data_IF_087224440929
#
_entry.id   IF_087224440929
#
_cell.length_a   1.000
_cell.length_b   1.000
_cell.length_c   1.000
_cell.angle_alpha   90.00
_cell.angle_beta   90.00
_cell.angle_gamma   90.00
#
_symmetry.space_group_name_H-M   'P 1'
#
loop_
_entity.id
_entity.type
_entity.pdbx_description
1 polymer ?
#
# COMPACT_ATOMS: atom_id res chain seq x y z
N UNK A 1 -14.25 42.72 -3.97
CA UNK A 1 -15.04 41.45 -3.57
C UNK A 1 -14.41 40.64 -5.43
N UNK A 2 -14.21 41.92 -6.15
CA UNK A 2 -13.94 41.13 -7.64
C UNK A 2 -12.37 40.51 -7.47
N UNK A 3 -11.50 40.54 -6.51
CA UNK A 3 -10.29 39.75 -6.06
C UNK A 3 -10.69 38.56 -5.33
N UNK A 4 -11.78 38.33 -5.13
CA UNK A 4 -12.01 37.05 -4.42
C UNK A 4 -12.91 36.01 -5.10
N UNK A 5 -13.10 36.83 -6.32
CA UNK A 5 -14.04 36.23 -7.36
C UNK A 5 -12.67 35.34 -7.99
N UNK A 6 -12.12 36.29 -8.67
CA UNK A 6 -10.55 35.94 -9.52
C UNK A 6 -10.09 34.68 -8.97
N UNK A 7 -9.48 34.52 -7.48
CA UNK A 7 -9.24 33.79 -6.95
C UNK A 7 -9.76 32.25 -6.97
N UNK A 8 -11.28 32.70 -6.27
CA UNK A 8 -12.40 31.26 -6.50
C UNK A 8 -12.47 30.80 -7.88
N UNK A 9 -12.48 31.31 -8.99
CA UNK A 9 -12.52 31.26 -10.42
C UNK A 9 -10.84 30.47 -10.68
N UNK A 10 -10.32 31.04 -10.55
CA UNK A 10 -8.54 30.22 -10.63
C UNK A 10 -8.44 29.18 -9.86
N UNK A 11 -9.07 28.84 -8.76
CA UNK A 11 -8.75 27.38 -7.55
C UNK A 11 -10.19 26.46 -8.31
N UNK A 12 -11.17 27.16 -9.09
CA UNK A 12 -11.83 26.31 -9.85
C UNK A 12 -11.41 25.81 -11.00
N UNK A 13 -11.02 26.26 -11.78
CA UNK A 13 -10.30 26.03 -12.90
C UNK A 13 -9.08 25.22 -12.84
N UNK A 14 -8.16 25.09 -11.83
CA UNK A 14 -7.43 24.25 -11.71
C UNK A 14 -7.78 22.80 -11.01
N UNK A 15 -9.50 22.22 -10.88
CA UNK A 15 -10.20 21.44 -10.54
C UNK A 15 -10.32 20.75 -11.47
N UNK A 16 -10.03 20.58 -13.05
CA UNK A 16 -10.16 19.98 -14.03
C UNK A 16 -9.17 19.08 -15.09
N UNK A 17 -8.47 18.50 -14.61
CA UNK A 17 -7.48 17.91 -14.53
C UNK A 17 -8.38 16.30 -14.30
N UNK A 18 -8.82 15.61 -15.28
CA UNK A 18 -9.17 14.51 -14.92
C UNK A 18 -7.52 13.67 -15.28
N UNK A 19 -7.07 12.92 -14.49
CA UNK A 19 -6.46 11.51 -14.49
C UNK A 19 -6.98 10.44 -14.45
N UNK A 20 -7.35 9.74 -15.10
CA UNK A 20 -7.99 8.75 -14.56
C UNK A 20 -7.34 7.37 -13.86
N UNK A 21 -6.04 7.02 -14.02
CA UNK A 21 -5.17 6.40 -13.96
C UNK A 21 -4.63 6.22 -12.24
N UNK A 22 -4.89 6.09 -11.13
CA UNK A 22 -4.54 6.11 -10.10
C UNK A 22 -3.92 4.67 -9.56
N UNK A 23 -2.91 4.72 -9.07
CA UNK A 23 -1.83 3.53 -8.36
C UNK A 23 -3.21 3.06 -7.47
N UNK A 24 -2.62 1.61 -7.32
CA UNK A 24 -3.39 0.33 -6.58
C UNK A 24 -2.97 0.45 -4.98
N UNK A 25 -4.02 1.33 -3.97
CA UNK A 25 -3.24 1.37 -2.17
C UNK A 25 -4.41 0.86 -2.24
N UNK A 26 -3.83 0.55 -0.56
CA UNK A 26 -4.77 -0.78 0.27
C UNK A 26 -5.04 0.63 1.82
N UNK A 27 -6.51 0.15 1.73
CA UNK A 27 -7.22 0.61 3.13
C UNK A 27 -6.76 0.44 4.48
N UNK A 28 -6.05 -0.88 4.52
CA UNK A 28 -5.24 -1.25 5.89
C UNK A 28 -3.63 -0.98 5.79
N UNK A 29 -3.09 -0.26 5.03
CA UNK A 29 -1.39 0.12 4.86
C UNK A 29 -1.10 0.24 6.29
N UNK A 30 -1.49 0.29 7.50
CA UNK A 30 -1.46 -0.10 8.92
C UNK A 30 -1.35 -1.22 9.28
N UNK A 31 -1.68 -2.29 8.46
CA UNK A 31 -1.25 -3.74 8.83
C UNK A 31 -0.17 -4.29 7.56
N UNK A 32 -0.28 -3.52 6.66
CA UNK A 32 1.08 -4.34 5.55
C UNK A 32 1.90 -3.00 5.38
N UNK A 33 2.57 -2.60 6.27
CA UNK A 33 3.55 -1.53 6.40
C UNK A 33 4.86 -2.41 6.29
N UNK A 34 5.13 -3.67 5.77
CA UNK A 34 6.50 -4.29 5.08
C UNK A 34 6.12 -4.05 4.27
N UNK A 35 5.17 -4.39 3.47
CA UNK A 35 4.98 -4.19 1.74
C UNK A 35 5.44 -3.19 1.28
N UNK A 36 5.09 -2.21 2.23
CA UNK A 36 5.04 -0.55 1.73
C UNK A 36 6.52 -0.21 1.96
N UNK A 37 7.00 -0.45 3.15
CA UNK A 37 8.38 -0.46 3.35
C UNK A 37 9.08 -1.50 4.28
N UNK A 38 9.52 -2.24 3.86
CA UNK A 38 10.33 -3.27 4.14
C UNK A 38 11.20 -3.10 5.98
N UNK A 39 11.47 -1.92 6.13
CA UNK A 39 12.00 -1.79 7.43
C UNK A 39 11.55 -1.31 8.36
N UNK A 40 9.81 -1.49 7.89
CA UNK A 40 8.91 -1.51 9.38
C UNK A 40 8.94 -2.72 9.78
N UNK A 41 9.54 -4.18 9.53
CA UNK A 41 9.66 -5.31 9.90
C UNK A 41 10.78 -5.27 10.96
N UNK A 42 11.49 -4.55 11.10
CA UNK A 42 11.96 -4.21 12.50
C UNK A 42 11.06 -3.76 13.32
N UNK A 43 9.85 -3.00 13.36
CA UNK A 43 8.89 -3.19 14.35
C UNK A 43 8.75 -4.22 14.97
N UNK A 44 8.66 -5.68 14.41
CA UNK A 44 7.91 -6.48 14.75
C UNK A 44 9.13 -7.99 14.56
N UNK A 45 9.96 -7.92 15.81
CA UNK A 45 11.09 -8.20 15.74
C UNK A 45 10.77 -9.66 15.92
N UNK A 46 9.85 -10.48 16.05
CA UNK A 46 9.54 -12.21 16.79
C UNK A 46 8.80 -12.34 15.48
N UNK A 47 8.74 -11.64 14.08
CA UNK A 47 7.96 -12.14 12.98
C UNK A 47 6.95 -11.94 12.64
N UNK A 48 6.06 -11.60 11.62
CA UNK A 48 4.63 -11.81 10.96
C UNK A 48 4.52 -11.99 9.53
N UNK A 49 3.79 -12.59 9.43
CA UNK A 49 3.31 -12.75 7.84
C UNK A 49 1.56 -11.98 7.79
N UNK A 50 1.74 -10.90 6.97
CA UNK A 50 0.21 -10.15 7.16
C UNK A 50 -0.03 -10.60 5.29
N UNK A 51 -1.35 -10.77 5.30
CA UNK A 51 -2.01 -10.55 3.20
C UNK A 51 -3.09 -9.66 3.51
N UNK A 52 -3.41 -9.24 2.79
CA UNK A 52 -4.79 -8.69 2.02
C UNK A 52 -4.96 -8.87 0.88
N UNK A 53 -6.25 -9.16 0.60
CA UNK A 53 -6.69 -9.42 -0.81
C UNK A 53 -7.81 -8.16 -0.67
N UNK A 54 -7.73 -7.24 -2.01
CA UNK A 54 -9.05 -6.09 -2.31
C UNK A 54 -9.11 -6.22 -3.77
N UNK A 55 -10.94 -6.49 -3.82
CA UNK A 55 -11.17 -6.11 -4.90
C UNK A 55 -12.07 -4.92 -4.81
N UNK A 56 -11.82 -4.44 -6.13
CA UNK A 56 -12.34 -2.86 -6.42
C UNK A 56 -13.83 -2.67 -7.32
N UNK A 57 -14.58 -2.00 -7.51
CA UNK A 57 -15.60 -1.77 -8.15
C UNK A 57 -16.61 -2.93 -8.37
N UNK A 58 -16.99 -3.73 -7.21
CA UNK A 58 -17.62 -4.85 -7.15
C UNK A 58 -18.81 -4.53 -8.15
N UNK A 59 -19.08 -5.45 -8.75
CA UNK A 59 -20.05 -6.38 -9.83
C UNK A 59 -19.27 -5.88 -11.44
N UNK A 60 -18.51 -4.91 -11.21
CA UNK A 60 -17.74 -4.55 -13.12
C UNK A 60 -16.92 -5.66 -13.23
N UNK A 61 -17.36 -6.40 -14.68
CA UNK A 61 -16.68 -7.26 -15.23
C UNK A 61 -14.96 -6.87 -15.26
N UNK A 62 -13.43 -7.68 -15.42
CA UNK A 62 -12.82 -6.90 -15.40
C UNK A 62 -12.18 -5.63 -13.96
N UNK A 63 -12.59 -5.84 -13.02
CA UNK A 63 -12.37 -4.80 -12.05
C UNK A 63 -10.56 -5.37 -11.66
N UNK A 64 -10.39 -3.95 -11.12
CA UNK A 64 -8.87 -4.52 -10.20
C UNK A 64 -9.20 -5.29 -8.84
N UNK A 65 -8.36 -6.47 -9.33
CA UNK A 65 -8.39 -7.42 -7.96
C UNK A 65 -6.68 -7.16 -7.76
N UNK A 66 -6.75 -7.22 -6.59
CA UNK A 66 -5.00 -7.31 -5.80
C UNK A 66 -4.95 -8.03 -4.71
N UNK A 67 -4.23 -8.65 -4.67
CA UNK A 67 -3.46 -9.27 -3.26
C UNK A 67 -2.20 -8.93 -3.15
N UNK A 68 -2.18 -8.64 -1.84
CA UNK A 68 -0.27 -8.19 -0.95
C UNK A 68 -0.50 -9.40 -0.07
N UNK A 69 1.14 -10.16 0.29
CA UNK A 69 1.58 -10.76 1.24
C UNK A 69 2.64 -10.26 0.98
N UNK A 70 3.50 -10.24 2.67
CA UNK A 70 4.67 -10.14 3.43
C UNK A 70 4.99 -11.39 4.37
N UNK A 71 6.08 -11.57 4.42
CA UNK A 71 6.43 -12.73 5.48
C UNK A 71 8.16 -12.41 6.18
N UNK A 72 8.35 -12.27 7.28
CA UNK A 72 9.95 -11.83 7.83
C UNK A 72 9.52 -12.38 9.10
N UNK A 73 10.89 -12.78 9.77
CA UNK A 73 11.82 -13.41 10.74
C UNK A 73 12.53 -12.36 10.97
N UNK A 74 12.67 -12.33 12.34
CA UNK A 74 13.59 -11.52 13.16
C UNK A 74 15.27 -12.20 13.45
N UNK A 75 16.01 -11.75 13.55
CA UNK A 75 17.48 -11.92 13.50
C UNK A 75 17.89 -11.42 14.83
N UNK A 76 17.36 -11.67 15.52
CA UNK A 76 16.94 -10.19 16.85
C UNK A 76 18.79 -10.30 17.66
N UNK A 77 19.63 -11.01 17.51
CA UNK A 77 20.96 -10.79 17.63
C UNK A 77 21.70 -10.24 16.54
N UNK A 78 21.28 -10.23 15.63
CA UNK A 78 21.72 -8.82 14.80
C UNK A 78 20.99 -7.75 14.52
N UNK A 79 19.99 -7.33 15.70
CA UNK A 79 18.93 -6.96 15.35
C UNK A 79 18.27 -6.59 13.96
N UNK A 80 18.44 -7.72 13.06
CA UNK A 80 17.73 -7.40 11.89
C UNK A 80 16.69 -7.95 11.79
N UNK A 81 16.23 -8.07 10.50
CA UNK A 81 15.37 -9.44 9.92
C UNK A 81 15.42 -9.35 8.56
N UNK A 82 14.94 -10.56 8.21
CA UNK A 82 14.68 -10.85 7.01
C UNK A 82 13.46 -11.66 6.43
N UNK A 83 12.80 -11.52 5.07
CA UNK A 83 11.77 -11.84 4.69
C UNK A 83 11.35 -11.67 3.11
N UNK A 84 10.38 -12.04 2.32
CA UNK A 84 9.92 -11.82 1.55
C UNK A 84 8.45 -10.91 1.28
N UNK A 85 8.31 -10.32 0.18
CA UNK A 85 7.17 -9.46 0.00
C UNK A 85 6.50 -9.92 -1.30
N UNK A 86 5.47 -10.25 -1.41
CA UNK A 86 4.60 -10.82 -2.68
C UNK A 86 3.45 -9.61 -3.29
N UNK A 87 3.24 -9.21 -4.24
CA UNK A 87 2.18 -8.83 -5.06
C UNK A 87 1.70 -9.76 -6.34
N UNK A 88 0.09 -9.53 -6.35
CA UNK A 88 -0.43 -10.16 -7.80
C UNK A 88 -1.65 -9.09 -7.63
N UNK A 89 -1.48 -8.63 -8.84
CA UNK A 89 -2.61 -7.53 -9.45
C UNK A 89 -3.34 -8.19 -10.98
N UNK A 90 -4.57 -8.08 -11.30
CA UNK A 90 -5.48 -8.43 -11.59
C UNK A 90 -6.28 -6.94 -12.76
N UNK A 91 -6.33 -7.12 -13.69
CA UNK A 91 -7.26 -5.80 -14.17
C UNK A 91 -7.21 -6.02 -15.35
N UNK A 92 -8.54 -6.52 -16.33
CA UNK A 92 -9.19 -7.13 -16.78
C UNK A 92 -8.26 -7.78 -17.95
N UNK A 93 -7.67 -7.51 -19.06
CA UNK A 93 -6.47 -8.50 -19.63
C UNK A 93 -5.25 -8.44 -18.88
N UNK A 94 -4.55 -7.44 -17.76
CA UNK A 94 -3.63 -7.47 -17.67
C UNK A 94 -3.60 -8.08 -16.24
N UNK A 95 -2.00 -8.76 -15.60
CA UNK A 95 -1.98 -9.80 -15.19
C UNK A 95 -0.44 -9.36 -14.55
N UNK A 96 0.15 -8.67 -13.18
CA UNK A 96 1.13 -8.49 -12.28
C UNK A 96 1.47 -9.03 -11.87
N UNK A 97 2.84 -9.90 -11.32
CA UNK A 97 2.78 -10.41 -9.80
C UNK A 97 4.36 -9.94 -10.02
N UNK A 98 4.60 -9.58 -8.72
CA UNK A 98 5.71 -9.18 -8.04
C UNK A 98 6.06 -9.78 -7.33
N UNK A 99 7.72 -10.31 -6.50
CA UNK A 99 7.97 -10.63 -6.02
C UNK A 99 9.37 -10.71 -5.38
N UNK A 100 9.77 -10.07 -3.94
CA UNK A 100 10.87 -9.81 -3.47
C UNK A 100 11.50 -10.37 -2.10
N UNK A 101 12.85 -10.71 -2.07
CA UNK A 101 13.68 -10.42 -0.89
C UNK A 101 14.04 -9.57 -0.19
N UNK A 102 13.77 -9.36 1.11
CA UNK A 102 14.45 -8.02 1.78
C UNK A 102 15.26 -8.48 3.26
N UNK A 103 15.96 -7.79 3.00
CA UNK A 103 16.83 -7.70 4.68
C UNK A 103 17.10 -6.03 5.40
N UNK A 104 16.74 -5.85 6.22
CA UNK A 104 16.17 -4.70 7.05
C UNK A 104 17.57 -4.95 8.27
N UNK A 105 17.53 -3.46 8.66
CA UNK A 105 18.85 -3.51 9.94
C UNK A 105 18.57 -2.55 10.76
N UNK A 106 18.27 -2.56 12.08
CA UNK A 106 17.96 -1.22 12.92
C UNK A 106 19.35 -0.84 13.17
N UNK A 107 19.50 0.48 13.87
CA UNK A 107 20.19 0.87 14.43
C UNK A 107 19.73 2.08 15.53
N UNK A 108 20.04 1.52 16.78
CA UNK A 108 19.61 2.62 17.69
C UNK A 108 20.67 3.94 17.56
N UNK A 109 19.83 4.68 18.36
CA UNK A 109 19.71 6.40 18.01
C UNK A 109 20.01 7.16 19.20
N UNK A 110 18.99 6.75 20.04
CA UNK A 110 18.69 7.23 21.41
C UNK A 110 18.31 6.08 22.47
N UNK A 111 18.09 6.37 23.80
CA UNK A 111 17.10 5.25 24.48
C UNK A 111 16.35 4.82 24.26
N UNK A 112 15.24 5.20 23.22
CA UNK A 112 14.34 4.49 22.96
C UNK A 112 13.81 4.51 21.37
N UNK A 113 14.76 5.24 20.61
CA UNK A 113 14.49 5.40 19.02
C UNK A 113 15.59 4.46 18.51
N UNK A 114 15.05 4.20 17.27
CA UNK A 114 15.58 3.62 16.41
C UNK A 114 15.67 3.78 14.69
N UNK A 115 17.14 4.19 14.13
CA UNK A 115 17.01 4.25 12.38
C UNK A 115 16.84 3.18 11.67
N UNK A 116 15.55 2.55 11.19
CA UNK A 116 16.14 0.85 10.37
C UNK A 116 15.72 1.31 8.80
N UNK A 117 16.77 -0.01 8.68
CA UNK A 117 17.30 0.82 6.90
C UNK A 117 16.61 -0.40 6.33
N UNK A 118 16.17 -0.81 4.77
CA UNK A 118 15.89 -1.99 4.21
C UNK A 118 16.65 -1.64 2.70
N UNK A 119 16.82 -2.69 2.29
CA UNK A 119 17.41 -3.43 1.09
C UNK A 119 16.66 -4.33 0.57
N UNK A 120 15.90 -4.57 -0.65
CA UNK A 120 14.95 -5.61 -1.07
C UNK A 120 15.57 -5.85 -2.54
N UNK A 121 15.46 -6.81 -3.07
CA UNK A 121 15.89 -7.35 -4.38
C UNK A 121 14.61 -8.55 -5.24
N UNK A 122 14.20 -8.20 -5.97
CA UNK A 122 13.10 -9.22 -6.64
C UNK A 122 12.96 -8.89 -8.21
N UNK A 123 11.53 -9.24 -8.57
CA UNK A 123 11.19 -9.08 -10.31
C UNK A 123 9.82 -8.57 -10.39
N UNK A 124 9.36 -7.99 -11.18
CA UNK A 124 8.27 -7.87 -11.50
C UNK A 124 8.03 -8.67 -13.01
N UNK A 125 6.65 -9.20 -13.38
CA UNK A 125 6.45 -10.37 -14.82
C UNK A 125 4.80 -9.47 -14.77
N UNK A 126 4.68 -9.26 -16.16
CA UNK A 126 3.64 -8.61 -16.88
C UNK A 126 2.98 -9.81 -17.79
N UNK A 127 1.93 -10.30 -17.51
CA UNK A 127 1.06 -10.91 -18.54
C UNK A 127 -0.33 -10.10 -19.26
N UNK A 128 -0.05 -9.38 -20.30
CA UNK A 128 -0.92 -8.55 -20.82
C UNK A 128 -1.39 -9.74 -22.36
N UNK A 129 -2.81 -9.67 -22.00
CA UNK A 129 -3.59 -10.49 -22.99
C UNK A 129 -4.40 -9.23 -23.88
N UNK A 130 -3.61 -8.53 -24.41
CA UNK A 130 -4.24 -7.80 -25.34
C UNK A 130 -4.96 -7.85 -26.34
N UNK A 131 -4.49 -8.98 -27.04
CA UNK A 131 -5.42 -9.89 -28.61
C UNK A 131 -6.73 -10.35 -27.95
N UNK A 132 -7.15 -10.01 -26.87
CA UNK A 132 -8.31 -10.62 -26.31
C UNK A 132 -9.30 -9.32 -26.43
N UNK A 133 -9.10 -8.03 -26.50
CA UNK A 133 -9.41 -6.98 -26.07
C UNK A 133 -10.25 -6.91 -27.80
N UNK A 134 -9.52 -6.52 -29.09
CA UNK A 134 -10.15 -6.19 -30.37
C UNK A 134 -8.90 -7.36 -31.08
N UNK A 135 -9.26 -8.07 -31.75
CA UNK A 135 -8.23 -8.63 -32.67
C UNK A 135 -7.82 -8.22 -34.16
N UNK A 136 -8.89 -7.26 -34.76
CA UNK A 136 -9.20 -6.28 -35.18
C UNK A 136 -8.37 -4.74 -35.65
N UNK A 137 -8.11 -4.60 -34.27
CA UNK A 137 -7.29 -3.64 -33.76
C UNK A 137 -6.00 -3.53 -33.55
N UNK A 138 -4.70 -3.31 -35.06
CA UNK A 138 -3.33 -3.25 -34.93
C UNK A 138 -2.76 -3.02 -33.56
N UNK A 139 -3.66 -1.98 -32.60
CA UNK A 139 -2.68 -1.78 -31.29
C UNK A 139 -2.88 -3.18 -30.61
N UNK A 140 -3.76 -3.89 -30.48
CA UNK A 140 -3.99 -5.09 -29.61
C UNK A 140 -3.73 -6.40 -29.96
N UNK A 141 -2.92 -6.67 -31.09
CA UNK A 141 -2.58 -7.68 -32.14
C UNK A 141 -1.63 -8.51 -31.39
N UNK A 142 -0.96 -7.91 -30.33
CA UNK A 142 0.18 -8.56 -29.81
C UNK A 142 0.14 -8.81 -28.04
N UNK A 143 0.14 -9.77 -27.36
CA UNK A 143 0.44 -10.10 -26.13
C UNK A 143 1.47 -9.87 -25.91
N UNK A 144 1.52 -9.17 -24.56
CA UNK A 144 2.79 -8.59 -23.76
C UNK A 144 3.12 -9.73 -22.47
N UNK A 145 4.34 -10.40 -22.59
CA UNK A 145 4.99 -10.99 -21.60
C UNK A 145 6.54 -10.53 -21.10
N UNK A 146 6.65 -9.56 -20.11
CA UNK A 146 7.58 -8.94 -19.38
C UNK A 146 8.48 -9.15 -18.54
N UNK A 147 9.82 -9.18 -17.99
CA UNK A 147 9.94 -9.43 -16.61
C UNK A 147 11.30 -8.19 -16.63
N UNK A 148 11.25 -7.81 -15.36
CA UNK A 148 11.87 -6.68 -15.05
C UNK A 148 12.74 -7.06 -13.40
N UNK A 149 13.43 -7.07 -13.54
CA UNK A 149 14.19 -6.98 -12.08
C UNK A 149 14.10 -6.05 -11.59
N UNK A 150 13.87 -5.65 -10.00
CA UNK A 150 13.52 -4.89 -9.35
C UNK A 150 14.49 -4.78 -7.85
N UNK A 151 14.88 -3.47 -7.40
CA UNK A 151 15.42 -3.52 -6.33
C UNK A 151 14.42 -1.95 -5.47
N UNK A 152 14.76 -2.43 -4.20
CA UNK A 152 14.13 -1.54 -3.17
C UNK A 152 14.98 -1.01 -1.81
N UNK A 153 14.64 -0.20 -1.72
CA UNK A 153 14.84 0.82 -0.74
C UNK A 153 14.25 1.29 0.72
N UNK A 154 14.39 1.28 1.99
CA UNK A 154 13.57 1.63 2.59
C UNK A 154 14.15 2.33 4.05
N UNK A 155 13.80 3.66 4.31
CA UNK A 155 14.53 4.03 5.58
C UNK A 155 13.20 4.14 6.90
N UNK A 156 13.45 4.39 7.97
CA UNK A 156 12.39 4.46 9.20
C UNK A 156 12.80 4.80 10.22
N UNK A 157 12.43 5.85 10.39
CA UNK A 157 12.29 6.42 12.22
C UNK A 157 11.67 5.88 13.21
N UNK A 158 11.87 4.75 14.13
CA UNK A 158 10.64 4.55 14.94
C UNK A 158 11.21 4.47 16.30
N UNK A 159 10.28 4.80 17.17
CA UNK A 159 10.12 4.39 18.29
C UNK A 159 8.94 2.95 18.69
N UNK A 160 9.32 2.15 19.25
CA UNK A 160 8.51 0.95 19.70
C UNK A 160 6.89 0.98 20.39
N UNK A 161 5.69 0.48 19.44
CA UNK A 161 4.77 1.05 20.10
C UNK A 161 4.17 2.75 20.83
N UNK A 162 5.43 3.84 19.65
CA UNK A 162 4.72 5.33 20.09
C UNK A 162 4.38 5.89 18.74
N UNK A 163 5.65 5.48 17.60
CA UNK A 163 5.68 6.32 16.44
C UNK A 163 6.34 5.80 15.55
N UNK A 164 5.94 6.08 14.49
CA UNK A 164 6.96 5.89 12.99
C UNK A 164 7.17 7.00 12.41
N UNK A 165 7.78 7.01 11.25
CA UNK A 165 8.43 7.99 10.04
C UNK A 165 9.20 7.17 9.41
N UNK A 166 8.69 6.78 7.89
CA UNK A 166 9.71 6.41 6.88
C UNK A 166 9.23 6.97 5.60
N UNK A 167 10.18 6.77 4.88
CA UNK A 167 10.55 6.78 2.92
C UNK A 167 10.88 5.66 2.37
N UNK A 168 10.11 5.21 1.39
CA UNK A 168 10.50 3.81 0.92
C UNK A 168 10.28 3.99 -0.38
N UNK A 169 11.28 3.52 -1.28
CA UNK A 169 11.46 3.17 -2.98
C UNK A 169 11.33 1.87 -2.77
N UNK A 170 10.13 0.77 -2.58
CA UNK A 170 10.12 -0.75 -2.54
C UNK A 170 10.13 -1.06 -4.02
N UNK A 171 10.12 -0.45 -4.70
CA UNK A 171 10.19 -0.98 -6.39
C UNK A 171 10.62 0.64 -7.40
N UNK A 172 11.85 -0.03 -7.52
CA UNK A 172 12.90 0.42 -8.68
C UNK A 172 13.43 -0.58 -9.96
N UNK A 173 12.54 0.07 -10.50
CA UNK A 173 12.91 -1.29 -12.13
C UNK A 173 14.42 -0.96 -12.40
N UNK A 174 15.18 -2.09 -12.78
CA UNK A 174 16.61 -1.99 -13.66
C UNK A 174 16.20 -1.76 -14.66
N UNK A 175 15.26 -1.89 -15.75
CA UNK A 175 14.91 -1.76 -17.28
C UNK A 175 14.99 -0.20 -17.36
N UNK A 176 13.98 0.48 -16.56
CA UNK A 176 14.15 2.40 -16.01
C UNK A 176 15.71 3.25 -16.06
N UNK A 177 16.19 1.89 -15.34
CA UNK A 177 17.93 2.78 -15.15
C UNK A 177 18.69 2.18 -16.52
N UNK A 178 18.07 1.82 -17.54
CA UNK A 178 19.16 1.52 -18.79
C UNK A 178 19.57 0.23 -18.31
N UNK A 179 19.22 -0.80 -17.18
CA UNK A 179 19.86 -2.29 -17.01
C UNK A 179 19.16 -2.76 -17.75
N UNK A 180 19.98 -4.43 -18.71
CA UNK A 180 19.18 -4.91 -19.49
C UNK A 180 18.42 -5.03 -20.27
N UNK A 181 18.85 -3.77 -21.08
CA UNK A 181 19.08 -3.04 -22.91
C UNK A 181 18.42 -4.23 -23.70
N UNK A 182 16.51 -4.31 -23.04
CA UNK A 182 15.07 -4.64 -23.73
C UNK A 182 14.40 -2.70 -24.19
N UNK A 183 13.93 -3.26 -25.27
CA UNK A 183 12.90 -1.89 -25.43
C UNK A 183 11.69 -2.84 -24.56
N UNK A 184 11.22 -2.20 -23.29
CA UNK A 184 10.33 -2.77 -22.67
C UNK A 184 8.73 -2.23 -23.32
N UNK A 185 8.21 -2.83 -23.93
CA UNK A 185 6.50 -2.39 -24.08
C UNK A 185 5.76 -1.98 -23.11
N UNK A 186 5.92 -2.38 -22.21
CA UNK A 186 5.06 -2.31 -20.84
C UNK A 186 6.25 -1.24 -20.11
N UNK A 187 5.39 -0.39 -19.63
CA UNK A 187 5.94 0.87 -18.60
C UNK A 187 5.90 0.40 -16.80
N UNK A 188 6.49 -0.26 -16.40
CA UNK A 188 6.85 -0.65 -14.86
C UNK A 188 7.22 0.88 -14.41
N UNK A 189 6.47 0.78 -13.72
CA UNK A 189 6.33 2.46 -12.60
C UNK A 189 7.28 2.06 -11.50
N UNK A 190 7.89 3.05 -11.09
CA UNK A 190 8.23 3.12 -9.56
C UNK A 190 7.32 3.57 -8.96
N UNK A 191 7.68 3.40 -7.52
CA UNK A 191 6.71 3.63 -6.48
C UNK A 191 7.43 3.97 -5.16
N UNK A 192 7.06 5.25 -4.78
CA UNK A 192 7.29 5.64 -3.85
C UNK A 192 6.81 6.26 -2.75
N UNK A 193 7.33 6.09 -1.33
CA UNK A 193 6.06 6.05 -0.04
C UNK A 193 6.86 7.13 1.01
N UNK A 194 5.70 7.92 1.33
CA UNK A 194 5.61 8.62 2.41
C UNK A 194 4.75 7.56 3.60
N UNK A 195 5.32 7.19 4.50
CA UNK A 195 4.34 6.37 6.08
C UNK A 195 4.95 7.61 7.25
N UNK A 196 3.98 7.72 8.34
CA UNK A 196 3.68 8.33 9.19
C UNK A 196 2.32 7.36 9.95
N UNK A 197 2.81 7.15 11.01
CA UNK A 197 1.59 6.87 12.08
C UNK A 197 2.09 6.74 14.08
N UNK A 198 1.28 6.77 14.43
CA UNK A 198 1.41 6.80 15.83
C UNK A 198 0.55 6.13 16.87
N UNK A 199 0.49 5.69 18.29
CA UNK A 199 -0.30 5.18 18.71
C UNK A 199 -0.26 5.95 20.52
N UNK A 200 -1.49 5.95 20.36
CA UNK A 200 -1.75 7.01 22.02
C UNK A 200 -2.55 6.14 23.02
N UNK A 201 -2.10 5.60 23.48
CA UNK A 201 -2.91 4.71 25.13
C UNK A 201 -3.80 6.13 25.70
N UNK A 202 -4.98 5.77 25.63
CA UNK A 202 -6.58 6.78 26.56
C UNK A 202 -6.77 5.91 27.39
N UNK A 203 -5.97 5.99 28.12
CA UNK A 203 -6.06 5.19 29.77
C UNK A 203 -5.97 3.93 29.51
N UNK A 204 -6.34 2.47 30.26
CA UNK A 204 -5.91 1.34 30.50
C UNK A 204 -6.32 0.37 29.28
N UNK A 205 -7.67 0.77 28.72
CA UNK A 205 -8.35 0.31 27.77
C UNK A 205 -8.33 0.64 26.24
N UNK A 206 -8.52 2.08 25.88
CA UNK A 206 -8.80 2.20 24.98
C UNK A 206 -7.35 2.84 24.16
N UNK A 207 -6.76 2.67 23.05
CA UNK A 207 -6.13 3.23 22.12
C UNK A 207 -6.15 4.18 20.54
N UNK A 208 -6.05 5.07 20.46
CA UNK A 208 -6.07 5.85 18.93
C UNK A 208 -4.68 5.83 18.11
N UNK A 209 -4.88 5.01 17.11
CA UNK A 209 -3.71 4.89 15.91
C UNK A 209 -4.37 5.21 14.77
N UNK A 210 -3.81 6.75 14.38
CA UNK A 210 -3.81 7.83 13.52
C UNK A 210 -2.23 7.14 12.64
N UNK A 211 -2.68 7.55 11.79
CA UNK A 211 -1.56 6.83 10.24
C UNK A 211 -1.89 8.07 9.30
N UNK A 212 -0.28 7.98 8.44
CA UNK A 212 -0.68 8.54 6.72
C UNK A 212 -0.04 8.13 6.09
N UNK A 213 -0.36 7.82 4.49
CA UNK A 213 0.34 7.60 3.53
C UNK A 213 0.27 8.43 2.37
N UNK A 214 1.27 8.44 1.98
CA UNK A 214 1.81 9.17 0.79
C UNK A 214 2.29 8.44 -0.47
N UNK A 215 1.66 8.40 -1.39
CA UNK A 215 2.42 7.12 -2.35
C UNK A 215 2.70 8.30 -3.91
N UNK A 216 3.34 8.21 -4.52
CA UNK A 216 3.98 8.64 -5.40
C UNK A 216 4.42 7.37 -6.45
N UNK A 217 4.11 8.07 -7.76
CA UNK A 217 4.29 7.16 -8.75
C UNK A 217 4.85 8.89 -10.12
N UNK A 218 5.70 7.86 -10.99
CA UNK A 218 6.25 8.73 -12.12
C UNK A 218 4.77 8.94 -12.99
N UNK A 219 4.30 10.20 -13.86
CA UNK A 219 3.16 10.20 -14.16
C UNK A 219 1.39 10.54 -13.85
N UNK A 220 1.72 9.79 -11.89
CA UNK A 220 0.33 10.10 -11.62
C UNK A 220 0.31 11.19 -10.62
N UNK A 221 -0.69 11.54 -10.27
CA UNK A 221 -0.73 12.76 -9.55
C UNK A 221 -0.42 12.00 -7.53
N UNK A 222 0.59 12.74 -6.92
CA UNK A 222 0.44 11.78 -5.40
C UNK A 222 -0.92 11.50 -5.38
N UNK A 223 -1.03 10.38 -4.46
CA UNK A 223 -2.18 10.42 -3.45
C UNK A 223 -1.81 10.14 -2.20
N UNK A 224 -2.65 10.78 -0.96
CA UNK A 224 -2.64 10.83 0.21
C UNK A 224 -3.79 10.18 0.63
N UNK A 225 -3.19 9.45 1.44
CA UNK A 225 -4.28 8.32 2.63
C UNK A 225 -4.34 9.13 4.19
N UNK A 226 -5.32 9.11 4.95
CA UNK A 226 -5.12 9.40 6.35
C UNK A 226 -6.14 8.15 7.25
N UNK A 227 -5.70 7.38 8.48
CA UNK A 227 -6.58 6.88 8.26
C UNK A 227 -6.69 6.91 10.30
N UNK A 228 -7.55 6.51 10.81
CA UNK A 228 -8.10 7.13 11.85
C UNK A 228 -8.58 5.75 13.20
N UNK A 229 -7.83 4.80 13.67
CA UNK A 229 -8.60 3.94 14.38
C UNK A 229 -8.14 3.98 15.82
N UNK A 230 -9.51 2.94 16.51
CA UNK A 230 -9.62 3.27 17.46
C UNK A 230 -9.98 2.04 18.52
N UNK A 231 -8.90 0.98 18.89
CA UNK A 231 -9.02 0.18 19.71
C UNK A 231 -9.77 -0.04 21.28
N UNK A 232 -10.34 -1.47 21.77
CA UNK A 232 -10.53 -1.62 22.54
C UNK A 232 -9.49 -2.97 23.21
N UNK A 233 -9.04 -2.79 24.59
CA UNK A 233 -8.22 -3.58 25.15
C UNK A 233 -7.20 -4.18 24.26
N UNK A 234 -6.72 -3.64 23.06
CA UNK A 234 -5.97 -3.55 22.06
C UNK A 234 -6.27 -5.00 20.95
N UNK A 235 -7.84 -5.46 21.28
CA UNK A 235 -8.20 -6.50 20.51
C UNK A 235 -9.45 -6.16 19.45
N UNK A 236 -10.27 -4.98 20.05
CA UNK A 236 -11.15 -4.66 18.66
C UNK A 236 -10.96 -3.24 18.56
N UNK A 237 -10.63 -3.24 16.89
CA UNK A 237 -10.57 -1.95 16.14
C UNK A 237 -11.80 -1.32 15.42
N UNK A 238 -12.29 0.01 15.32
CA UNK A 238 -12.67 0.70 14.03
C UNK A 238 -12.45 1.80 14.05
N UNK A 239 -12.51 2.13 12.79
CA UNK A 239 -11.90 3.46 12.10
C UNK A 239 -12.26 3.44 11.09
N UNK A 240 -11.76 5.09 10.47
CA UNK A 240 -11.84 5.41 9.08
C UNK A 240 -10.65 5.86 8.20
N UNK A 241 -10.84 5.50 6.64
CA UNK A 241 -9.61 6.28 6.20
C UNK A 241 -10.62 7.32 5.20
N UNK A 242 -9.51 7.84 4.39
CA UNK A 242 -10.05 9.33 3.67
C UNK A 242 -8.90 9.27 2.92
N UNK A 243 -9.09 9.62 1.69
CA UNK A 243 -8.21 9.38 0.48
C UNK A 243 -8.14 11.05 -0.16
N UNK A 244 -7.28 11.35 -0.96
CA UNK A 244 -7.21 12.63 -1.51
C UNK A 244 -7.90 13.25 -2.33
N UNK A 245 -8.58 11.85 -3.19
CA UNK A 245 -9.22 11.80 -4.22
C UNK A 245 -11.54 11.99 -3.76
N UNK A 246 -11.45 11.82 -2.53
CA UNK A 246 -12.76 12.00 -2.07
C UNK A 246 -13.37 10.42 -1.61
N UNK A 247 -12.49 9.80 -1.68
CA UNK A 247 -12.66 8.35 -1.38
C UNK A 247 -12.86 7.98 0.17
N UNK A 248 -13.69 7.74 0.81
CA UNK A 248 -13.74 7.34 2.30
C UNK A 248 -13.81 5.48 2.25
N UNK A 249 -13.46 4.94 3.57
CA UNK A 249 -13.47 3.73 3.98
C UNK A 249 -14.05 3.86 5.79
N UNK A 250 -14.85 2.41 5.98
CA UNK A 250 -14.58 2.24 7.31
C UNK A 250 -13.48 1.12 7.22
N UNK A 251 -13.19 1.18 8.71
CA UNK A 251 -12.26 -0.09 9.03
C UNK A 251 -12.97 -0.75 10.52
N UNK A 252 -12.90 -1.89 9.92
CA UNK A 252 -13.24 -2.53 11.13
C UNK A 252 -11.94 -4.17 11.57
N UNK A 253 -11.24 -3.80 12.75
CA UNK A 253 -9.77 -4.97 13.14
C UNK A 253 -10.55 -5.69 14.21
N UNK A 254 -10.00 -6.96 14.05
CA UNK A 254 -9.60 -7.85 15.69
C UNK A 254 -8.58 -8.28 15.29
N UNK A 255 -7.63 -8.17 16.57
CA UNK A 255 -6.94 -8.70 17.13
C UNK A 255 -6.95 -10.19 18.06
N UNK A 256 -6.08 -11.35 18.08
CA UNK A 256 -6.21 -12.04 19.27
C UNK A 256 -4.99 -12.95 19.32
N UNK A 257 -4.45 -13.40 20.20
CA UNK A 257 -3.95 -14.52 20.37
C UNK A 257 -2.55 -15.05 18.87
N UNK A 258 -2.47 -13.65 18.57
CA UNK A 258 -1.56 -13.38 17.58
C UNK A 258 -1.67 -13.14 16.11
N UNK A 259 -3.39 -13.69 16.30
CA UNK A 259 -3.93 -13.28 14.84
C UNK A 259 -4.58 -12.14 14.72
N UNK A 260 -4.17 -11.24 13.77
CA UNK A 260 -5.33 -10.35 13.06
C UNK A 260 -6.29 -10.53 11.84
N UNK A 261 -7.49 -10.11 12.08
CA UNK A 261 -8.19 -9.99 10.64
C UNK A 261 -8.64 -8.28 10.97
N UNK A 262 -8.72 -7.82 9.30
CA UNK A 262 -9.36 -6.94 9.26
C UNK A 262 -10.02 -6.41 7.88
N UNK A 263 -11.17 -6.10 7.75
CA UNK A 263 -12.34 -5.73 7.33
C UNK A 263 -12.42 -4.00 6.63
N UNK A 264 -12.18 -3.57 5.34
CA UNK A 264 -12.51 -2.33 5.10
C UNK A 264 -13.80 -2.34 3.89
N UNK A 265 -14.29 -1.09 3.96
CA UNK A 265 -15.23 -0.97 3.11
C UNK A 265 -15.01 0.50 2.78
N UNK A 266 -14.74 0.23 1.42
CA UNK A 266 -14.56 1.95 0.10
C UNK A 266 -15.64 2.21 -0.59
N UNK A 267 -15.73 3.60 -0.01
CA UNK A 267 -16.76 4.33 -1.22
C UNK A 267 -16.77 5.54 -1.43
N UNK A 268 -17.43 6.02 -2.87
CA UNK A 268 -16.65 7.49 -3.33
C UNK A 268 -18.23 8.21 -2.86
N UNK A 269 -18.74 9.26 -1.62
CA UNK A 269 -19.82 9.78 -1.39
C UNK A 269 -19.97 10.95 -2.48
N UNK A 270 -19.24 11.41 -3.86
CA UNK A 270 -19.64 12.01 -4.28
C UNK A 270 -19.78 11.51 -6.24
N UNK A 271 -19.57 10.46 -6.22
CA UNK A 271 -19.91 9.86 -7.34
C UNK A 271 -20.75 9.40 -7.19
N UNK A 272 -22.21 10.44 -8.40
CA UNK A 272 -23.27 9.25 -9.06
C UNK A 272 -23.03 8.08 -9.32
N UNK A 273 -23.20 6.80 -9.41
CA UNK A 273 -23.46 5.41 -10.14
C UNK A 273 -23.98 5.94 -11.61
N UNK A 274 -22.29 6.01 -12.11
CA UNK A 274 -22.78 6.11 -13.50
C UNK A 274 -23.24 5.10 -14.43
N UNK A 275 -24.02 4.16 -13.58
CA UNK A 275 -24.92 3.14 -14.06
C UNK A 275 -25.41 1.92 -12.70
N UNK A 276 -26.89 2.34 -12.69
CA UNK A 276 -27.38 1.58 -11.10
C UNK A 276 -26.06 -0.42 -11.54
N UNK A 277 -25.55 -0.64 -12.74
CA UNK A 277 -25.04 -1.25 -12.21
C UNK A 277 -23.55 -1.78 -12.02
N UNK A 278 -23.22 -0.57 -11.67
CA UNK A 278 -21.18 -1.04 -11.64
C UNK A 278 -21.52 0.09 -9.97
N UNK A 279 -20.63 0.23 -8.80
CA UNK A 279 -20.55 0.03 -7.92
C UNK A 279 -19.59 0.17 -7.60
N UNK A 280 -19.33 1.79 -7.35
CA UNK A 280 -17.96 2.38 -7.04
C UNK A 280 -16.99 1.54 -5.44
N UNK A 281 -17.89 0.81 -5.12
CA UNK A 281 -17.38 0.16 -3.80
C UNK A 281 -16.66 -1.14 -3.67
N UNK A 282 -15.15 -0.76 -2.48
CA UNK A 282 -14.34 -2.13 -2.51
C UNK A 282 -13.97 -2.18 -1.58
N UNK A 283 -13.67 -3.46 -1.33
CA UNK A 283 -13.61 -4.46 -0.27
C UNK A 283 -12.41 -4.84 -0.16
N UNK A 284 -12.08 -4.79 1.26
CA UNK A 284 -10.44 -4.94 1.65
C UNK A 284 -10.60 -6.44 3.01
N UNK A 285 -10.35 -7.35 2.45
CA UNK A 285 -10.30 -8.14 3.84
C UNK A 285 -8.56 -8.67 4.23
N UNK A 286 -8.18 -8.52 5.24
CA UNK A 286 -6.30 -8.63 5.83
C UNK A 286 -7.03 -10.02 6.55
N UNK A 287 -5.66 -10.58 6.62
CA UNK A 287 -5.43 -11.30 7.88
C UNK A 287 -3.96 -11.56 8.10
N UNK A 288 -3.45 -11.37 9.38
CA UNK A 288 -1.96 -11.65 9.81
C UNK A 288 -1.61 -12.88 11.10
N UNK A 289 -0.14 -13.07 10.68
CA UNK A 289 -0.32 -13.69 11.94
C UNK A 289 1.11 -13.49 12.55
N UNK A 290 1.43 -13.54 13.83
CA UNK A 290 2.50 -12.92 14.59
C UNK A 290 3.05 -13.76 15.06
N UNK A 291 4.15 -14.16 15.30
CA UNK A 291 4.75 -15.47 16.06
C UNK A 291 4.95 -15.16 16.99
N UNK A 292 5.42 -14.04 17.86
CA UNK A 292 5.61 -13.60 18.99
C UNK A 292 4.56 -13.85 20.16
N UNK A 293 2.98 -14.10 19.65
CA UNK A 293 1.84 -14.03 20.49
C UNK A 293 1.68 -12.70 21.05
N UNK A 294 2.43 -11.37 21.15
CA UNK A 294 2.59 -9.92 21.33
C UNK A 294 1.37 -8.94 20.84
N UNK A 295 0.74 -8.80 21.48
CA UNK A 295 -0.68 -7.97 21.03
C UNK A 295 -0.02 -6.60 20.56
N UNK A 296 1.08 -5.83 20.48
CA UNK A 296 1.43 -4.99 19.25
C UNK A 296 0.83 -4.17 18.83
N UNK A 297 0.23 -2.64 18.79
CA UNK A 297 -0.81 -2.27 17.33
C UNK A 297 0.58 -1.40 16.55
N UNK A 298 1.42 -1.18 16.72
CA UNK A 298 2.48 -0.73 16.28
C UNK A 298 3.47 -1.38 15.71
#
# INVERSE_FOLDING_TARGET
>A
MKRIQLIFTAMLAMATSLHAQQPLTHTQHGQLRTVINPAASLMRMGGEVPVIGRRQWVGMDGAPTVFWGSGHIGLQRAGATAGITIRHESMAVEKLTEASVFFAKSVRISATEYLGLSLNAGFSYMDGRFSQLDPMDPAFREDVKETDALIGFGVMLYRPERYYVGLSLPRLMLGNLGVGGGDSRYDFRNLYHLTAGALFNLGADFQFRPSVLVTYSESLRPQAEASALFFVKRVFGIGLNARSYGELAGIAQFNFSGIGLGYSYQFNPGSEPLNRRISSTTHEIGLSYRFDGAGGLL
#
